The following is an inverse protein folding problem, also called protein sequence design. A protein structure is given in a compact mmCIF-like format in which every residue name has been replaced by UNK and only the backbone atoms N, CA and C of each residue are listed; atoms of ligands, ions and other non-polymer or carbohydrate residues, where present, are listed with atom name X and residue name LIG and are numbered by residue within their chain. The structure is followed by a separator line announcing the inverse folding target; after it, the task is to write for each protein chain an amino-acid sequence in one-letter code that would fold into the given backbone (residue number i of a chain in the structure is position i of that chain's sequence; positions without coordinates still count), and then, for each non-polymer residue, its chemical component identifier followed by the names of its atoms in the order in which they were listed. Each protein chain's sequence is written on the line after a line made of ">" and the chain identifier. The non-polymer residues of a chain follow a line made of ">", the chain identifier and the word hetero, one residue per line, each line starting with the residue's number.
data_IF_712443874427
#
_entry.id   IF_712443874427
#
_cell.length_a   1.000
_cell.length_b   1.000
_cell.length_c   1.000
_cell.angle_alpha   90.00
_cell.angle_beta   90.00
_cell.angle_gamma   90.00
#
_symmetry.space_group_name_H-M   'P 1'
#
loop_
_entity.id
_entity.type
_entity.pdbx_description
1 polymer ?
#
# COMPACT_ATOMS: atom_id res chain seq x y z
N UNK A 1 5.94 -15.26 -3.11
CA UNK A 1 6.65 -13.64 -2.47
C UNK A 1 6.84 -13.35 -1.30
N UNK A 2 7.84 -13.36 -0.75
CA UNK A 2 8.62 -12.86 1.15
C UNK A 2 7.43 -11.97 1.83
N UNK A 3 7.65 -12.55 2.67
CA UNK A 3 6.40 -12.13 3.39
C UNK A 3 7.39 -11.02 4.99
N UNK A 4 8.86 -10.55 4.69
CA UNK A 4 9.29 -9.94 5.02
C UNK A 4 10.56 -8.87 4.06
N UNK A 5 10.14 -7.19 4.47
CA UNK A 5 11.40 -6.64 4.06
C UNK A 5 13.35 -7.39 4.61
N UNK A 6 13.13 -7.53 5.67
CA UNK A 6 14.19 -8.25 6.53
C UNK A 6 15.20 -8.75 5.86
N UNK A 7 16.64 -7.72 5.68
CA UNK A 7 17.48 -8.19 4.59
C UNK A 7 17.50 -8.02 3.40
N UNK A 8 16.72 -7.49 2.33
CA UNK A 8 16.61 -6.58 1.55
C UNK A 8 17.40 -5.36 1.51
N UNK A 9 17.97 -5.37 0.55
CA UNK A 9 19.35 -4.09 0.01
C UNK A 9 18.51 -3.72 -1.09
N UNK A 10 18.40 -2.07 -1.34
CA UNK A 10 17.83 -1.31 -2.17
C UNK A 10 16.20 -1.28 -1.82
N UNK A 11 15.45 -0.80 -2.82
CA UNK A 11 14.21 -0.74 -3.41
C UNK A 11 13.23 -2.03 -3.35
N UNK A 12 12.40 -2.14 -2.59
CA UNK A 12 11.32 -3.22 -2.84
C UNK A 12 9.88 -2.54 -2.90
N UNK A 13 9.19 -3.98 -2.74
CA UNK A 13 7.97 -4.21 -3.36
C UNK A 13 7.24 -4.04 -2.64
N UNK A 14 6.00 -3.70 -1.35
CA UNK A 14 4.90 -4.38 -0.89
C UNK A 14 3.76 -4.60 -1.60
N UNK A 15 3.66 -5.59 -1.66
CA UNK A 15 1.99 -6.04 -2.44
C UNK A 15 0.62 -6.11 -1.17
N UNK A 16 -0.51 -5.45 -1.07
CA UNK A 16 -1.24 -5.99 -0.28
C UNK A 16 -2.97 -6.13 -0.87
N UNK A 17 -3.20 -7.40 -0.83
CA UNK A 17 -4.46 -7.69 -1.62
C UNK A 17 -5.49 -7.92 0.08
N UNK A 18 -6.27 -7.33 -0.63
CA UNK A 18 -7.86 -6.97 0.36
C UNK A 18 -9.05 -7.64 -0.04
N UNK A 19 -10.05 -8.54 0.85
CA UNK A 19 -11.27 -8.74 0.27
C UNK A 19 -12.06 -8.50 1.49
N UNK A 20 -12.56 -6.97 0.46
CA UNK A 20 -14.08 -6.29 1.41
C UNK A 20 -15.18 -7.64 1.52
N UNK A 21 -15.77 -7.16 2.67
CA UNK A 21 -17.14 -7.24 3.02
C UNK A 21 -18.00 -7.13 1.56
N UNK A 22 -19.46 -7.90 1.78
CA UNK A 22 -19.95 -6.84 0.32
C UNK A 22 -21.03 -5.76 1.34
N UNK A 23 -20.99 -4.85 0.47
CA UNK A 23 -21.63 -3.29 0.94
C UNK A 23 -20.88 -2.67 1.27
N UNK A 24 -19.59 -3.05 2.06
CA UNK A 24 -18.79 -1.86 2.49
C UNK A 24 -17.36 -1.51 1.13
N UNK A 25 -17.12 -2.00 0.27
CA UNK A 25 -16.07 -1.54 -0.86
C UNK A 25 -15.79 0.10 -0.57
N UNK A 26 -17.13 0.60 -1.01
CA UNK A 26 -17.27 2.07 -1.73
C UNK A 26 -16.63 2.75 -0.23
N UNK A 27 -17.23 2.61 0.97
CA UNK A 27 -17.17 3.18 1.86
C UNK A 27 -15.49 2.98 2.27
N UNK A 28 -15.14 1.55 1.81
CA UNK A 28 -13.53 1.45 1.74
C UNK A 28 -12.80 1.83 0.98
N UNK A 29 -13.62 2.41 -0.22
CA UNK A 29 -12.41 3.03 -1.58
C UNK A 29 -12.67 4.53 -0.89
N UNK A 30 -13.08 4.96 -0.29
CA UNK A 30 -13.55 6.41 0.27
C UNK A 30 -11.99 6.62 1.48
N UNK A 31 -11.76 5.95 2.08
CA UNK A 31 -11.08 5.80 3.23
C UNK A 31 -9.89 5.31 2.57
N UNK A 32 -9.79 4.47 1.44
CA UNK A 32 -8.52 3.99 1.17
C UNK A 32 -8.29 4.86 0.08
N UNK A 33 -8.33 5.57 -0.57
CA UNK A 33 -7.98 7.09 -1.51
C UNK A 33 -7.38 7.60 -0.26
N UNK A 34 -7.55 8.47 0.69
CA UNK A 34 -6.94 9.05 2.27
C UNK A 34 -5.47 8.59 2.61
N UNK A 35 -5.82 7.48 2.32
CA UNK A 35 -4.31 6.57 2.63
C UNK A 35 -3.07 6.62 1.96
N UNK A 36 -3.67 6.40 0.28
CA UNK A 36 -2.99 6.77 -0.83
C UNK A 36 -2.68 8.25 -1.02
N UNK A 37 -3.31 9.34 -0.67
CA UNK A 37 -2.90 10.41 -0.19
C UNK A 37 -1.94 10.67 0.54
N UNK A 38 -2.24 9.97 1.38
CA UNK A 38 -0.99 10.41 2.51
C UNK A 38 0.24 9.86 2.29
N UNK A 39 0.32 8.43 1.62
CA UNK A 39 1.29 7.77 1.56
C UNK A 39 2.01 8.60 0.11
N UNK A 40 1.26 9.24 -0.73
CA UNK A 40 1.90 9.92 -2.31
C UNK A 40 2.14 10.84 -1.51
N UNK A 41 2.25 11.89 -0.41
CA UNK A 41 2.36 12.97 0.29
C UNK A 41 3.89 12.96 0.87
N UNK A 42 4.73 14.33 1.22
CA UNK A 42 5.55 14.46 1.97
C UNK A 42 5.77 13.91 3.29
N UNK A 43 4.86 13.19 3.95
CA UNK A 43 4.52 12.50 5.08
C UNK A 43 5.42 10.87 5.33
N UNK A 44 5.60 10.63 3.97
CA UNK A 44 6.31 9.63 3.83
C UNK A 44 7.57 9.70 3.02
N UNK A 45 8.30 10.47 3.27
CA UNK A 45 9.96 10.47 2.21
C UNK A 45 10.08 9.24 2.08
N UNK A 46 10.48 8.01 2.63
CA UNK A 46 10.88 6.95 1.79
C UNK A 46 9.96 6.33 1.30
N UNK A 47 8.51 6.70 0.95
CA UNK A 47 7.84 5.69 -0.37
C UNK A 47 7.98 6.50 -1.50
N UNK A 48 8.52 5.33 -2.28
CA UNK A 48 8.67 6.26 -3.86
C UNK A 48 7.23 6.46 -4.50
N UNK A 49 6.59 5.13 -4.61
CA UNK A 49 5.40 5.14 -4.93
C UNK A 49 4.23 4.31 -4.15
N UNK A 50 3.00 4.84 -4.37
CA UNK A 50 1.66 3.96 -3.09
C UNK A 50 0.42 4.16 -4.36
N UNK A 51 0.45 3.16 -5.11
CA UNK A 51 -1.17 2.91 -6.12
C UNK A 51 -2.05 1.65 -5.50
N UNK A 52 -2.78 1.98 -5.80
CA UNK A 52 -4.51 0.94 -5.41
C UNK A 52 -4.97 0.80 -6.59
N UNK A 53 -5.23 -0.39 -6.83
CA UNK A 53 -6.49 -0.84 -7.59
C UNK A 53 -7.60 -1.55 -6.81
N UNK A 54 -8.82 -1.10 -7.44
CA UNK A 54 -10.49 -1.91 -7.36
C UNK A 54 -10.64 -2.73 -8.79
N UNK A 55 -11.02 -4.04 -8.36
CA UNK A 55 -11.83 -4.82 -8.85
C UNK A 55 -12.57 -5.04 -8.00
N UNK A 56 -14.38 -4.64 -8.13
CA UNK A 56 -15.70 -5.02 -7.20
C UNK A 56 -15.39 -4.72 -5.51
N UNK A 57 -15.11 -5.97 -4.51
CA UNK A 57 -15.09 -5.94 -3.45
C UNK A 57 -13.72 -6.30 -3.80
N UNK A 58 -12.44 -6.51 -4.72
CA UNK A 58 -11.21 -6.44 -4.11
C UNK A 58 -10.14 -5.56 -4.53
N UNK A 59 -9.20 -5.41 -3.49
CA UNK A 59 -8.57 -4.01 -3.39
C UNK A 59 -7.23 -4.72 -3.42
N UNK A 60 -6.08 -3.89 -4.11
CA UNK A 60 -4.64 -4.37 -4.14
C UNK A 60 -4.10 -2.80 -3.71
N UNK A 61 -2.96 -3.18 -2.80
CA UNK A 61 -2.09 -1.91 -2.90
C UNK A 61 -0.86 -2.18 -3.69
N UNK A 62 0.00 -1.48 -4.37
CA UNK A 62 1.50 -1.63 -4.78
C UNK A 62 2.12 -0.83 -3.27
N UNK A 63 3.07 -0.84 -2.96
CA UNK A 63 3.93 0.20 -2.53
C UNK A 63 5.27 -0.11 -2.55
N UNK A 64 6.08 0.97 -2.86
CA UNK A 64 7.90 0.82 -3.28
C UNK A 64 8.05 1.60 -2.03
N UNK A 65 9.08 1.10 -1.61
CA UNK A 65 9.40 1.70 -0.86
C UNK A 65 11.60 1.60 -0.75
N UNK A 66 12.14 2.65 -0.60
CA UNK A 66 13.05 2.59 -0.50
C UNK A 66 14.58 1.63 -0.27
N UNK A 67 14.25 1.45 1.45
CA UNK A 67 14.50 0.53 1.83
C UNK A 67 13.25 0.13 3.28
N UNK A 68 13.84 -1.03 3.37
CA UNK A 68 13.43 -1.56 4.84
C UNK A 68 13.17 -0.87 6.21
N UNK A 69 13.93 0.40 6.62
CA UNK A 69 13.67 1.39 7.46
C UNK A 69 12.39 2.49 7.05
N UNK A 70 12.29 2.60 5.48
CA UNK A 70 11.44 3.57 5.25
C UNK A 70 10.04 3.04 5.60
N UNK A 71 9.39 1.42 5.25
CA UNK A 71 8.65 0.37 5.68
C UNK A 71 8.22 0.98 7.41
N UNK A 72 7.33 2.01 8.39
CA UNK A 72 6.77 1.78 9.46
C UNK A 72 5.68 1.24 9.53
N UNK A 73 5.68 0.05 10.00
CA UNK A 73 4.26 -1.12 10.68
C UNK A 73 3.90 0.06 11.67
#
# INVERSE_FOLDING_TARGET
>A
MATSPAGFKGPFIVTADFEIKEGHADTFEQEFRKVRECANSDKEPGCIEFRTSRHGNKFFAFEQYEDAGSLKA
#
